data_IF_405372044968
#
_entry.id   IF_405372044968
#
_cell.length_a   1.000
_cell.length_b   1.000
_cell.length_c   1.000
_cell.angle_alpha   90.00
_cell.angle_beta   90.00
_cell.angle_gamma   90.00
#
_symmetry.space_group_name_H-M   'P 1'
#
loop_
_entity.id
_entity.type
_entity.pdbx_description
1 polymer ?
#
# COMPACT_ATOMS: atom_id res chain seq x y z
N UNK A 1 10.44 20.20 88.65
CA UNK A 1 9.83 20.94 87.62
C UNK A 1 11.53 20.43 86.81
N UNK A 2 11.53 19.55 85.75
CA UNK A 2 12.38 18.68 85.25
C UNK A 2 12.50 19.17 83.57
N UNK A 3 13.48 19.91 83.27
CA UNK A 3 13.61 20.34 82.48
C UNK A 3 14.79 19.68 81.35
N UNK A 4 14.69 19.76 80.13
CA UNK A 4 15.47 20.00 78.79
C UNK A 4 16.44 18.06 78.60
N UNK A 5 15.39 17.60 77.45
CA UNK A 5 16.32 16.77 76.74
C UNK A 5 17.72 17.76 75.86
N UNK A 6 18.40 16.49 75.65
CA UNK A 6 19.74 16.64 74.61
C UNK A 6 19.92 15.58 73.78
N UNK A 7 19.20 15.26 72.85
CA UNK A 7 19.78 14.13 71.93
C UNK A 7 20.51 14.73 71.28
N UNK A 8 21.77 14.50 70.28
CA UNK A 8 22.64 15.19 69.47
C UNK A 8 22.23 13.79 68.66
N UNK A 9 21.55 14.27 67.29
CA UNK A 9 21.47 13.63 66.14
C UNK A 9 21.79 13.80 65.37
N UNK A 10 23.73 13.79 64.97
CA UNK A 10 24.36 13.83 64.17
C UNK A 10 24.07 13.40 62.89
N UNK A 11 23.42 14.16 61.91
CA UNK A 11 23.38 14.16 60.77
C UNK A 11 24.42 13.51 59.82
N UNK A 12 24.08 12.59 59.08
CA UNK A 12 24.39 12.29 57.48
C UNK A 12 25.75 11.02 57.43
N UNK A 13 25.27 9.79 57.35
CA UNK A 13 25.82 8.82 56.34
C UNK A 13 24.97 8.37 55.47
N UNK A 14 24.91 8.67 54.26
CA UNK A 14 24.47 7.95 52.92
C UNK A 14 23.41 6.82 53.34
N UNK A 15 21.98 6.51 52.55
CA UNK A 15 21.14 6.12 51.82
C UNK A 15 20.44 6.62 50.85
N UNK A 16 20.58 8.08 49.92
CA UNK A 16 19.83 7.96 49.39
C UNK A 16 19.58 6.89 48.36
N UNK A 17 18.40 6.25 48.71
CA UNK A 17 17.74 5.46 47.77
C UNK A 17 17.45 6.54 46.81
N UNK A 18 17.91 6.74 45.30
CA UNK A 18 17.15 6.49 44.49
C UNK A 18 15.84 5.73 44.38
N UNK A 19 14.64 6.16 44.78
CA UNK A 19 13.59 5.60 44.06
C UNK A 19 13.97 6.03 42.76
N UNK A 20 14.25 5.01 41.75
CA UNK A 20 14.36 5.18 40.11
C UNK A 20 12.82 4.70 40.62
N UNK A 21 11.56 6.00 40.19
CA UNK A 21 10.00 5.43 39.37
C UNK A 21 10.75 5.30 38.47
N UNK A 22 10.67 3.93 37.85
CA UNK A 22 10.57 3.32 36.73
C UNK A 22 9.17 3.91 36.25
N UNK A 23 8.83 5.08 35.61
CA UNK A 23 7.73 4.92 34.70
C UNK A 23 7.63 3.82 34.16
N UNK A 24 6.26 3.09 34.52
CA UNK A 24 6.46 2.32 33.35
C UNK A 24 5.96 2.64 32.33
N UNK A 25 6.10 2.95 30.91
CA UNK A 25 5.53 3.36 30.02
C UNK A 25 4.59 2.24 29.61
N UNK A 26 3.52 2.68 29.80
CA UNK A 26 2.12 1.90 29.77
C UNK A 26 2.16 2.15 28.18
N UNK A 27 2.89 0.80 27.19
CA UNK A 27 2.58 1.02 26.01
C UNK A 27 0.70 0.33 25.76
N UNK A 28 -0.03 1.18 25.66
CA UNK A 28 -1.41 0.70 25.11
C UNK A 28 -1.06 -0.03 24.30
N UNK A 29 -0.90 -1.09 24.45
CA UNK A 29 -1.17 -2.46 23.27
C UNK A 29 -2.21 -2.33 23.35
N UNK A 30 -3.60 -1.69 22.58
CA UNK A 30 -4.81 -1.54 22.60
C UNK A 30 -5.45 -0.58 22.01
N UNK A 31 -4.70 0.07 20.72
CA UNK A 31 -5.46 0.70 19.94
C UNK A 31 -6.22 -0.19 18.78
N UNK A 32 -7.53 0.35 18.89
CA UNK A 32 -8.50 -0.43 18.07
C UNK A 32 -7.93 -0.58 16.59
N UNK A 33 -7.55 -1.83 16.06
CA UNK A 33 -6.73 -1.99 15.05
C UNK A 33 -8.04 -1.76 14.21
N UNK A 34 -7.95 -0.71 13.30
CA UNK A 34 -8.86 -0.09 12.20
C UNK A 34 -8.60 -0.99 11.30
N UNK A 35 -9.63 -1.30 10.05
CA UNK A 35 -10.01 -2.35 9.50
C UNK A 35 -10.35 -1.27 8.13
N UNK A 36 -9.43 -0.90 7.81
CA UNK A 36 -9.32 -0.59 5.87
C UNK A 36 -9.60 -1.52 4.85
N UNK A 37 -10.28 -0.69 4.11
CA UNK A 37 -11.36 -1.19 3.01
C UNK A 37 -10.65 -0.85 1.75
N UNK A 38 -10.34 -1.74 0.95
CA UNK A 38 -10.21 -1.51 -0.45
C UNK A 38 -10.55 -2.37 -1.70
N UNK A 39 -11.24 -1.73 -2.30
CA UNK A 39 -12.22 -2.13 -3.79
C UNK A 39 -11.13 -2.96 -4.44
N UNK A 40 -10.76 -4.05 -5.10
CA UNK A 40 -9.83 -4.26 -6.11
C UNK A 40 -10.69 -4.83 -7.73
N UNK A 41 -10.43 -4.18 -8.46
CA UNK A 41 -11.54 -3.52 -9.44
C UNK A 41 -13.08 -3.83 -9.07
N UNK A 42 -13.88 -3.13 -9.99
CA UNK A 42 -15.22 -3.30 -9.98
C UNK A 42 -15.71 -3.08 -11.73
N UNK A 43 -17.37 -3.27 -11.64
CA UNK A 43 -17.59 -3.40 -13.37
C UNK A 43 -17.26 -1.83 -14.48
N UNK A 44 -16.97 -1.08 -13.69
CA UNK A 44 -16.54 0.47 -14.40
C UNK A 44 -15.22 0.51 -14.15
N UNK A 45 -14.22 0.44 -13.15
CA UNK A 45 -12.95 0.26 -13.34
C UNK A 45 -12.24 -0.75 -13.15
N UNK A 46 -10.68 -0.81 -13.55
CA UNK A 46 -9.92 -2.08 -12.99
C UNK A 46 -8.57 -1.10 -12.41
N UNK A 47 -9.30 -1.12 -11.06
CA UNK A 47 -8.13 0.34 -10.30
C UNK A 47 -8.38 -1.10 -8.64
N UNK A 48 -7.10 -0.05 -7.89
CA UNK A 48 -7.63 0.00 -6.54
C UNK A 48 -8.27 0.99 -5.90
N UNK A 49 -9.07 0.56 -5.67
CA UNK A 49 -10.11 1.88 -4.84
C UNK A 49 -10.09 1.92 -2.95
N UNK A 50 -9.64 2.53 -2.51
CA UNK A 50 -8.20 4.08 -2.60
C UNK A 50 -7.13 3.01 -3.65
N UNK A 51 -6.37 4.05 -4.05
CA UNK A 51 -5.16 3.63 -4.56
C UNK A 51 -3.82 3.69 -3.56
N UNK A 52 -4.39 4.39 -2.08
CA UNK A 52 -3.35 4.65 -1.32
C UNK A 52 -4.23 4.76 -0.03
N UNK A 53 -3.17 4.31 0.84
CA UNK A 53 -3.88 4.69 2.41
C UNK A 53 -2.38 4.40 3.18
N UNK A 54 -2.85 5.51 4.35
CA UNK A 54 -2.18 5.61 5.52
C UNK A 54 -2.43 4.59 6.39
N UNK A 55 -1.54 3.68 7.08
CA UNK A 55 -1.96 2.98 8.14
C UNK A 55 -1.32 2.44 9.36
N UNK A 56 -1.64 2.56 10.56
CA UNK A 56 -0.42 2.25 11.92
C UNK A 56 0.18 0.52 11.99
N UNK A 57 0.91 0.88 12.59
CA UNK A 57 1.14 -0.99 12.70
C UNK A 57 -0.25 -1.53 14.04
N UNK A 58 -0.51 -2.72 12.85
CA UNK A 58 -1.69 -2.94 13.92
C UNK A 58 -2.75 -3.52 12.97
N UNK A 59 -2.68 -2.07 12.23
CA UNK A 59 -3.79 -1.80 10.88
C UNK A 59 -4.33 -3.14 10.82
N UNK A 60 -5.70 -3.71 9.98
CA UNK A 60 -5.74 -4.69 9.03
C UNK A 60 -6.59 -3.57 7.95
N UNK A 61 -6.03 -4.43 6.45
CA UNK A 61 -6.27 -4.26 5.17
C UNK A 61 -6.91 -5.11 4.57
N UNK A 62 -8.09 -4.77 4.11
CA UNK A 62 -9.03 -5.62 3.38
C UNK A 62 -9.50 -5.26 1.83
N UNK A 63 -8.59 -6.06 1.35
CA UNK A 63 -9.00 -6.16 -0.21
C UNK A 63 -10.34 -6.92 -0.98
N UNK A 64 -11.12 -6.64 -1.25
CA UNK A 64 -12.28 -7.03 -1.84
C UNK A 64 -11.95 -6.73 -3.14
N UNK A 65 -11.54 -8.07 -3.88
CA UNK A 65 -11.79 -8.73 -5.27
C UNK A 65 -13.09 -9.04 -5.53
N UNK A 66 -13.15 -8.19 -7.00
CA UNK A 66 -14.21 -7.79 -7.91
C UNK A 66 -14.49 -8.37 -9.17
N UNK A 67 -15.30 -8.82 -9.88
CA UNK A 67 -15.25 -9.01 -11.49
C UNK A 67 -14.53 -9.88 -11.51
N UNK A 68 -13.13 -9.29 -11.97
CA UNK A 68 -12.00 -10.18 -12.66
C UNK A 68 -10.96 -10.96 -12.28
N UNK A 69 -9.86 -11.38 -13.01
CA UNK A 69 -8.58 -11.79 -12.23
C UNK A 69 -7.76 -10.47 -11.80
N UNK A 70 -7.99 -9.91 -10.75
CA UNK A 70 -6.98 -8.95 -10.64
C UNK A 70 -5.76 -9.80 -9.24
N UNK A 71 -4.83 -9.20 -9.31
CA UNK A 71 -3.86 -9.81 -8.29
C UNK A 71 -3.46 -8.33 -7.22
N UNK A 72 -2.63 -8.72 -6.10
CA UNK A 72 -1.89 -8.12 -5.16
C UNK A 72 -0.16 -8.43 -5.13
N UNK A 73 0.47 -7.72 -5.79
CA UNK A 73 1.82 -8.34 -6.22
C UNK A 73 2.59 -7.42 -5.38
N UNK A 74 3.57 -7.54 -5.02
CA UNK A 74 4.37 -6.49 -4.17
C UNK A 74 5.85 -5.95 -5.13
N UNK A 75 5.62 -4.67 -5.33
CA UNK A 75 6.80 -4.20 -6.19
C UNK A 75 7.73 -3.06 -5.26
N UNK A 76 8.38 -2.50 -6.18
CA UNK A 76 9.39 -1.32 -5.83
C UNK A 76 8.95 0.46 -6.35
N UNK A 77 9.17 0.99 -5.70
CA UNK A 77 8.69 2.73 -6.07
C UNK A 77 9.49 2.78 -7.50
N UNK A 78 10.51 2.48 -7.64
CA UNK A 78 10.95 2.62 -8.90
C UNK A 78 10.58 1.86 -9.90
N UNK A 79 10.27 0.56 -9.77
CA UNK A 79 9.83 -0.65 -10.61
C UNK A 79 8.17 -1.12 -10.53
N UNK A 80 7.46 -0.48 -10.39
CA UNK A 80 6.39 -0.64 -9.85
C UNK A 80 5.72 -2.09 -10.58
N UNK A 81 5.31 -2.33 -12.05
CA UNK A 81 5.21 -3.29 -12.73
C UNK A 81 6.25 -4.31 -12.49
N UNK A 82 7.18 -4.82 -11.66
CA UNK A 82 8.20 -5.53 -11.84
C UNK A 82 7.30 -6.34 -10.22
N UNK A 83 7.94 -7.51 -9.95
CA UNK A 83 7.53 -8.66 -9.05
C UNK A 83 8.64 -8.24 -7.87
N UNK A 84 8.15 -8.12 -6.87
CA UNK A 84 9.76 -8.18 -6.01
C UNK A 84 9.27 -9.84 -5.11
N UNK A 85 10.18 -10.74 -5.39
CA UNK A 85 9.83 -12.26 -4.23
C UNK A 85 8.97 -11.93 -2.85
N UNK A 86 8.73 -10.96 -2.74
CA UNK A 86 8.74 -10.58 -0.98
C UNK A 86 7.43 -11.14 -1.18
N UNK A 87 6.23 -10.67 -1.92
CA UNK A 87 5.21 -10.90 -1.63
C UNK A 87 3.90 -11.42 -3.13
N UNK A 88 3.75 -12.28 -3.03
CA UNK A 88 2.08 -11.93 -4.21
C UNK A 88 1.09 -12.99 -4.15
N UNK A 89 0.19 -12.48 -3.62
CA UNK A 89 -1.49 -13.19 -3.70
C UNK A 89 -1.99 -13.86 -4.88
N UNK A 90 -1.01 -14.41 -5.82
CA UNK A 90 -1.68 -14.99 -7.46
C UNK A 90 -2.97 -14.67 -7.67
N UNK A 91 -2.39 -15.20 -8.75
CA UNK A 91 -3.96 -15.15 -9.25
C UNK A 91 -5.47 -16.44 -8.75
N UNK A 92 -5.92 -16.08 -7.68
CA UNK A 92 -7.07 -17.05 -7.09
C UNK A 92 -8.02 -16.06 -6.87
N UNK A 93 -8.20 -14.98 -7.12
CA UNK A 93 -9.43 -14.01 -7.24
C UNK A 93 -10.47 -14.17 -8.25
N UNK A 94 -10.55 -14.79 -9.38
CA UNK A 94 -11.51 -14.48 -10.34
C UNK A 94 -12.92 -14.72 -9.92
N UNK A 95 -13.85 -13.52 -10.07
CA UNK A 95 -15.36 -13.44 -9.86
C UNK A 95 -16.18 -12.58 -10.22
N UNK A 96 -15.85 -13.29 -11.69
CA UNK A 96 -17.07 -12.77 -12.81
C UNK A 96 -18.53 -12.25 -12.34
N UNK A 97 -19.17 -12.97 -11.47
CA UNK A 97 -20.51 -13.02 -11.13
C UNK A 97 -20.97 -12.39 -9.76
N UNK A 98 -19.56 -12.01 -9.27
CA UNK A 98 -19.55 -11.33 -7.95
C UNK A 98 -20.21 -12.25 -6.89
N UNK A 99 -21.05 -13.20 -7.65
CA UNK A 99 -22.08 -14.31 -6.14
C UNK A 99 -21.35 -14.40 -4.99
N UNK A 100 -19.85 -14.53 -4.71
CA UNK A 100 -19.12 -14.72 -3.85
C UNK A 100 -18.34 -13.69 -3.22
N UNK A 101 -17.96 -13.51 -1.82
CA UNK A 101 -17.42 -12.50 -1.11
C UNK A 101 -15.65 -13.07 -1.37
N UNK A 102 -15.08 -12.54 -2.21
CA UNK A 102 -13.31 -12.67 -2.23
C UNK A 102 -12.55 -11.84 -1.48
N UNK A 103 -12.09 -12.08 -0.64
CA UNK A 103 -11.44 -11.29 0.44
C UNK A 103 -9.75 -11.55 0.70
N UNK A 104 -8.31 -10.81 0.88
CA UNK A 104 -7.08 -10.76 1.43
C UNK A 104 -7.13 -10.12 2.34
N UNK A 105 -6.48 -10.17 3.56
CA UNK A 105 -6.53 -9.02 4.78
C UNK A 105 -4.65 -9.50 4.77
N UNK A 106 -4.24 -7.85 4.61
CA UNK A 106 -3.05 -7.76 5.76
C UNK A 106 -3.23 -7.40 6.80
N UNK A 107 -2.18 -7.83 7.67
CA UNK A 107 -1.95 -6.57 8.95
C UNK A 107 -0.97 -6.07 9.03
N UNK A 108 -1.06 -4.56 8.80
CA UNK A 108 0.10 -3.72 8.56
C UNK A 108 1.11 -3.92 10.08
N UNK A 109 2.77 -4.68 9.92
CA UNK A 109 3.61 -4.75 10.80
C UNK A 109 4.35 -3.67 10.74
N UNK A 110 4.52 -2.52 9.65
CA UNK A 110 5.61 -1.33 9.75
C UNK A 110 4.77 -0.64 8.71
N UNK A 111 5.43 1.24 9.44
CA UNK A 111 5.18 1.70 9.09
C UNK A 111 5.73 2.26 7.61
N UNK A 112 6.75 1.68 7.38
CA UNK A 112 7.62 1.83 5.94
C UNK A 112 6.68 1.68 5.08
N UNK A 113 7.04 2.67 3.84
CA UNK A 113 6.17 2.74 2.23
C UNK A 113 6.43 1.02 1.82
N UNK A 114 5.60 0.27 1.46
CA UNK A 114 4.92 -0.41 0.48
C UNK A 114 4.02 -0.54 -0.76
N UNK A 115 4.32 -0.70 -1.56
CA UNK A 115 4.25 -0.90 -3.17
C UNK A 115 3.95 -2.08 -3.78
N UNK A 116 2.41 -1.72 -4.29
CA UNK A 116 1.65 -3.12 -5.02
C UNK A 116 1.17 -2.48 -6.51
N UNK A 117 0.99 -3.89 -7.59
CA UNK A 117 0.52 -3.67 -8.33
C UNK A 117 -0.76 -5.00 -8.62
N UNK A 118 -1.10 -5.10 -9.98
CA UNK A 118 -1.84 -6.09 -10.43
C UNK A 118 -0.98 -6.47 -11.37
N UNK A 119 -0.80 -7.74 -11.26
CA UNK A 119 0.80 -7.94 -12.62
C UNK A 119 -0.40 -9.10 -13.90
N UNK A 120 -1.45 -8.78 -13.94
CA UNK A 120 -2.81 -8.71 -14.84
C UNK A 120 -1.96 -8.62 -16.30
N UNK A 121 -1.56 -8.98 -17.34
CA UNK A 121 -1.25 -8.27 -18.89
C UNK A 121 -2.63 -8.66 -20.04
N UNK A 122 -3.54 -9.42 -19.80
CA UNK A 122 -4.74 -9.64 -20.59
C UNK A 122 -6.12 -8.91 -20.32
N UNK A 123 -6.58 -8.25 -21.13
CA UNK A 123 -6.20 -8.10 -22.13
C UNK A 123 -5.52 -6.54 -22.49
N UNK A 124 -4.76 -5.84 -21.54
CA UNK A 124 -4.26 -5.14 -21.21
C UNK A 124 -3.16 -5.13 -20.03
N UNK A 125 -2.29 -4.23 -19.82
CA UNK A 125 -1.57 -4.86 -18.89
C UNK A 125 -1.53 -3.76 -17.88
N UNK A 126 -3.11 -3.87 -16.65
CA UNK A 126 -3.27 -3.40 -15.47
C UNK A 126 -2.21 -2.68 -15.11
N UNK A 127 -1.05 -2.90 -14.68
CA UNK A 127 -0.19 -1.90 -13.90
C UNK A 127 0.44 -0.74 -14.59
N UNK A 128 0.17 -1.14 -15.69
CA UNK A 128 1.12 0.50 -17.30
C UNK A 128 -0.58 1.00 -17.16
N UNK A 129 -1.61 1.02 -16.71
CA UNK A 129 -2.46 1.62 -16.69
C UNK A 129 -3.02 1.98 -16.05
N UNK A 130 -2.20 1.91 -14.22
CA UNK A 130 -2.37 2.91 -13.58
C UNK A 130 -2.78 1.72 -12.44
N UNK A 131 -3.31 -0.05 -12.79
CA UNK A 131 -3.60 -0.19 -11.32
C UNK A 131 -2.54 -0.55 -10.66
N UNK A 132 -2.42 0.03 -9.87
CA UNK A 132 -1.36 0.28 -8.53
C UNK A 132 -1.92 0.45 -6.96
N UNK A 133 -0.81 0.02 -6.12
CA UNK A 133 -1.71 0.60 -4.57
C UNK A 133 -0.16 0.62 -3.94
N UNK A 134 -0.28 1.45 -3.03
CA UNK A 134 0.47 2.21 -1.99
C UNK A 134 0.08 2.19 -0.14
N UNK A 135 0.66 1.12 0.44
CA UNK A 135 0.56 1.23 1.94
C UNK A 135 1.74 2.86 2.57
N UNK A 136 1.12 3.76 3.15
CA UNK A 136 2.10 4.69 3.97
C UNK A 136 3.02 5.40 2.43
N UNK A 137 2.56 5.55 1.61
CA UNK A 137 3.25 6.15 0.51
C UNK A 137 4.13 7.93 1.09
N UNK A 138 3.76 8.06 1.81
CA UNK A 138 3.79 9.69 2.15
C UNK A 138 4.26 10.63 0.84
N UNK A 139 4.81 11.28 0.23
CA UNK A 139 5.03 12.17 -0.81
C UNK A 139 5.32 11.58 -2.28
N UNK A 140 5.26 9.97 -2.39
CA UNK A 140 6.04 9.59 -3.39
C UNK A 140 4.87 8.95 -4.21
N UNK A 141 3.87 8.71 -3.42
CA UNK A 141 2.69 8.28 -4.94
C UNK A 141 2.41 8.65 -6.03
N UNK A 142 2.39 9.95 -6.12
CA UNK A 142 2.50 10.72 -7.31
C UNK A 142 4.29 10.02 -8.68
N UNK A 143 5.18 9.77 -7.87
CA UNK A 143 6.00 9.17 -8.64
C UNK A 143 6.47 8.07 -8.82
N UNK A 144 5.21 6.99 -7.53
CA UNK A 144 5.01 5.89 -7.85
C UNK A 144 4.10 5.69 -9.64
N UNK A 145 2.93 6.62 -9.65
CA UNK A 145 2.33 6.38 -10.45
C UNK A 145 3.32 6.73 -11.87
N UNK A 146 3.59 8.10 -11.88
CA UNK A 146 4.79 8.32 -13.10
C UNK A 146 5.67 7.01 -13.44
N UNK A 147 5.86 6.18 -12.21
CA UNK A 147 6.95 5.21 -12.98
C UNK A 147 6.65 4.09 -13.68
N UNK A 148 4.99 4.08 -13.46
CA UNK A 148 4.30 2.69 -14.02
C UNK A 148 5.06 2.52 -15.78
N UNK A 149 4.80 3.98 -16.09
CA UNK A 149 5.13 4.15 -17.58
C UNK A 149 6.87 3.89 -17.77
N UNK A 150 7.76 3.42 -16.72
CA UNK A 150 8.81 3.28 -17.33
C UNK A 150 9.82 2.22 -17.52
N UNK A 151 9.15 0.83 -17.52
CA UNK A 151 9.28 -0.15 -17.99
C UNK A 151 8.97 -0.58 -19.16
N UNK A 152 8.79 0.27 -20.14
CA UNK A 152 8.38 -0.32 -21.70
C UNK A 152 10.05 -0.51 -21.90
N UNK A 153 10.95 -0.14 -21.63
CA UNK A 153 12.58 -0.29 -21.83
C UNK A 153 13.63 -0.69 -21.56
N UNK A 154 12.93 -1.80 -20.48
CA UNK A 154 14.09 -2.80 -19.32
C UNK A 154 14.07 -4.18 -19.54
N UNK A 155 13.02 -4.77 -20.80
CA UNK A 155 12.89 -6.31 -20.65
C UNK A 155 13.83 -6.25 -21.95
N UNK A 156 14.75 -7.16 -22.61
CA UNK A 156 15.89 -7.36 -23.41
C UNK A 156 15.17 -8.03 -25.27
N UNK A 157 15.61 -8.45 -25.83
CA UNK A 157 15.33 -8.25 -27.20
C UNK A 157 14.45 -8.88 -27.68
N UNK A 158 13.46 -8.41 -27.29
CA UNK A 158 12.01 -9.07 -28.16
C UNK A 158 13.06 -8.49 -29.73
N UNK A 159 13.01 -8.71 -30.89
CA UNK A 159 13.07 -8.62 -32.11
C UNK A 159 11.34 -8.55 -32.29
N UNK A 160 10.85 -7.99 -32.20
CA UNK A 160 9.38 -8.06 -33.44
C UNK A 160 10.22 -7.86 -34.82
N UNK A 161 10.94 -9.21 -35.56
CA UNK A 161 10.79 -8.61 -37.05
C UNK A 161 9.00 -8.62 -37.81
N UNK A 162 9.21 -7.00 -37.44
CA UNK A 162 8.04 -6.40 -38.24
C UNK A 162 8.95 -5.30 -38.53
N UNK A 163 9.88 -4.73 -39.27
CA UNK A 163 10.18 -4.04 -40.10
C UNK A 163 9.39 -2.55 -40.53
N UNK A 164 8.14 -2.75 -40.23
CA UNK A 164 6.86 -1.83 -40.77
C UNK A 164 6.01 -1.73 -39.52
N UNK A 165 5.98 -2.03 -38.34
CA UNK A 165 5.00 -1.93 -37.48
C UNK A 165 5.15 -0.13 -37.00
N UNK A 166 4.74 0.68 -37.80
CA UNK A 166 4.57 1.95 -37.77
C UNK A 166 3.26 1.91 -36.30
N UNK A 167 3.68 2.48 -35.15
CA UNK A 167 2.66 1.97 -33.73
C UNK A 167 1.39 2.74 -34.70
N UNK A 168 0.35 1.97 -35.18
CA UNK A 168 -0.85 2.57 -35.41
C UNK A 168 -1.89 2.49 -34.14
N UNK A 169 -1.71 3.22 -33.28
CA UNK A 169 -2.20 3.39 -32.08
C UNK A 169 -3.94 3.85 -32.04
N UNK A 170 -4.32 3.95 -33.67
CA UNK A 170 -5.45 4.35 -34.09
C UNK A 170 -6.46 2.83 -34.28
N UNK A 171 -6.57 1.90 -34.75
CA UNK A 171 -7.07 1.29 -35.28
C UNK A 171 -8.05 0.00 -34.62
N UNK A 172 -7.47 -0.22 -32.93
CA UNK A 172 -8.35 -0.92 -31.64
C UNK A 172 -8.24 -0.09 -30.75
N UNK A 173 -8.39 1.53 -30.66
CA UNK A 173 -8.23 2.23 -29.38
C UNK A 173 -8.66 3.34 -29.30
N UNK A 174 -9.74 3.83 -30.59
CA UNK A 174 -10.48 4.61 -30.54
C UNK A 174 -12.00 5.02 -29.52
N UNK A 175 -12.32 3.78 -29.31
CA UNK A 175 -13.34 3.77 -28.57
C UNK A 175 -13.16 3.36 -26.75
N UNK A 176 -11.71 3.56 -26.33
CA UNK A 176 -11.21 2.64 -24.66
C UNK A 176 -10.53 3.84 -24.68
N UNK A 177 -9.27 4.35 -25.30
CA UNK A 177 -8.45 5.67 -24.98
C UNK A 177 -9.22 6.45 -24.61
N UNK A 178 -11.00 7.57 -25.10
CA UNK A 178 -11.35 8.39 -24.81
C UNK A 178 -12.01 8.40 -23.40
N UNK A 179 -12.43 6.85 -23.21
CA UNK A 179 -13.10 6.73 -21.92
C UNK A 179 -12.01 6.96 -20.67
N UNK A 180 -10.56 6.83 -21.15
CA UNK A 180 -9.62 6.68 -20.02
C UNK A 180 -9.07 8.28 -20.11
N UNK A 181 -9.23 9.17 -20.94
CA UNK A 181 -8.61 10.67 -20.78
C UNK A 181 -10.01 11.13 -20.28
N UNK A 182 -11.42 10.52 -20.64
CA UNK A 182 -12.35 11.64 -19.91
C UNK A 182 -12.78 10.80 -18.53
N UNK A 183 -11.86 9.87 -17.88
CA UNK A 183 -12.03 9.81 -16.78
C UNK A 183 -10.68 10.70 -16.03
N UNK A 184 -9.76 10.39 -16.26
CA UNK A 184 -8.81 11.97 -15.77
C UNK A 184 -8.74 13.22 -15.88
N UNK A 185 -9.84 13.45 -17.08
CA UNK A 185 -10.53 15.22 -16.83
C UNK A 185 -11.46 15.10 -16.12
N UNK A 186 -12.49 13.90 -16.05
CA UNK A 186 -13.24 13.96 -14.72
C UNK A 186 -12.19 13.91 -13.17
N UNK A 187 -11.30 14.14 -12.84
CA UNK A 187 -10.58 13.86 -11.90
C UNK A 187 -9.96 15.29 -11.83
N UNK A 188 -9.62 15.80 -12.41
CA UNK A 188 -8.75 17.24 -12.43
C UNK A 188 -9.90 18.51 -12.55
N UNK A 189 -11.02 18.17 -12.01
CA UNK A 189 -12.35 18.75 -12.31
C UNK A 189 -12.90 19.23 -10.43
N UNK A 190 -12.42 18.70 -9.22
CA UNK A 190 -12.26 18.31 -8.11
C UNK A 190 -10.91 18.54 -7.71
#
# INVERSE_FOLDING_TARGET
MQRMRFINILVLLCCIVFSAEADAISLNFGDPTSNHHVLVGNSETMLFEPDHLNANIGDRITFHFRTLNHTLTQSTLHNPCLVTHQFDASFHQFNPTEGHELVLTLTVDSVDPRWYFCKQTHPISHCHVGMIFAINPGEHMGEFRKNTRKASSLSGPFTPNCFTCTFDADQYAPKRYDNYQNYIKKLQTY
#
